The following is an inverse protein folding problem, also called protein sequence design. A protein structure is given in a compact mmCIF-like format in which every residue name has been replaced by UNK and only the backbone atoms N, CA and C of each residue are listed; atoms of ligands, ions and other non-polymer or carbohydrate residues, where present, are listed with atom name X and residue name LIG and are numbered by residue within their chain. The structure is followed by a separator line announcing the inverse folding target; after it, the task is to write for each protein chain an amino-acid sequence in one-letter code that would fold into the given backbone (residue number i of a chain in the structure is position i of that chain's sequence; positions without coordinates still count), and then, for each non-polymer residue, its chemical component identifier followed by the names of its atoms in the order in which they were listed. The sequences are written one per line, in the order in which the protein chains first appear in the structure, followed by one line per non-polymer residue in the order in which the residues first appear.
data_IF_941977117513
#
_entry.id   IF_941977117513
#
_cell.length_a   1.000
_cell.length_b   1.000
_cell.length_c   1.000
_cell.angle_alpha   90.00
_cell.angle_beta   90.00
_cell.angle_gamma   90.00
#
_symmetry.space_group_name_H-M   'P 1'
#
loop_
_entity.id
_entity.type
_entity.pdbx_description
1 polymer ?
#
# COMPACT_ATOMS: atom_id res chain seq x y z
N UNK A 1 29.40 -17.61 56.31
CA UNK A 1 28.64 -18.18 54.90
C UNK A 1 27.59 -17.20 54.52
N UNK A 2 28.19 -16.43 53.40
CA UNK A 2 27.60 -15.35 52.66
C UNK A 2 26.18 -15.82 51.56
N UNK A 3 25.19 -16.03 51.77
CA UNK A 3 24.01 -15.05 50.54
C UNK A 3 22.94 -15.33 51.77
N UNK A 4 21.71 -14.44 52.34
CA UNK A 4 20.66 -14.47 51.85
C UNK A 4 19.69 -13.54 51.27
N UNK A 5 19.75 -13.55 49.74
CA UNK A 5 19.14 -12.37 49.38
C UNK A 5 18.05 -12.51 48.18
N UNK A 6 17.24 -12.55 48.82
CA UNK A 6 15.87 -12.61 48.00
C UNK A 6 14.59 -12.19 48.63
N UNK A 7 14.85 -10.78 49.64
CA UNK A 7 14.35 -9.73 49.23
C UNK A 7 13.81 -9.41 47.80
N UNK A 8 12.53 -9.15 46.94
CA UNK A 8 12.81 -8.83 45.30
C UNK A 8 13.45 -7.23 46.23
N UNK A 9 14.55 -6.75 44.63
CA UNK A 9 16.00 -6.64 46.36
C UNK A 9 16.10 -4.99 46.14
N UNK A 10 16.92 -4.40 47.04
CA UNK A 10 15.75 -4.13 48.43
C UNK A 10 15.65 -2.97 47.90
N UNK A 11 14.01 -2.69 47.72
CA UNK A 11 13.51 -3.30 46.98
C UNK A 11 13.43 -2.90 45.52
N UNK A 12 13.72 -2.18 45.31
CA UNK A 12 12.99 -0.30 45.18
C UNK A 12 13.38 0.59 46.73
N UNK A 13 14.60 0.06 47.21
CA UNK A 13 14.45 0.38 48.68
C UNK A 13 14.38 2.10 49.15
N UNK A 14 14.49 2.91 48.20
CA UNK A 14 14.48 4.66 47.97
C UNK A 14 13.69 4.94 46.95
N UNK A 15 12.78 4.16 46.19
CA UNK A 15 11.79 4.52 44.76
C UNK A 15 11.53 5.84 45.44
N UNK A 16 12.42 6.75 44.50
CA UNK A 16 12.04 8.08 44.14
C UNK A 16 11.00 8.60 43.01
N UNK A 17 10.38 7.30 41.86
CA UNK A 17 9.40 6.84 41.02
C UNK A 17 7.88 7.59 41.34
N UNK A 18 7.21 7.57 40.52
CA UNK A 18 6.07 8.16 40.39
C UNK A 18 5.00 7.32 41.10
N UNK A 19 4.09 7.92 42.43
CA UNK A 19 3.27 7.26 43.19
C UNK A 19 2.29 6.27 42.82
N UNK A 20 1.86 4.87 43.47
CA UNK A 20 1.27 3.89 42.76
C UNK A 20 -0.21 4.35 41.92
N UNK A 21 -0.81 5.32 42.80
CA UNK A 21 -2.31 5.98 41.75
C UNK A 21 -1.46 7.17 40.41
N UNK A 22 -0.19 7.72 40.92
CA UNK A 22 0.32 8.43 39.46
C UNK A 22 0.61 7.55 38.69
N UNK A 23 1.22 6.52 39.12
CA UNK A 23 2.15 5.12 38.04
C UNK A 23 1.09 4.83 37.32
N UNK A 24 -0.50 4.22 37.91
CA UNK A 24 -1.73 3.88 37.42
C UNK A 24 -2.58 4.98 36.16
N UNK A 25 -2.30 6.38 36.52
CA UNK A 25 -2.70 7.19 35.31
C UNK A 25 -1.58 7.16 34.35
N UNK A 26 -0.58 7.24 34.39
CA UNK A 26 0.97 7.00 33.57
C UNK A 26 0.27 5.90 32.48
N UNK A 27 0.39 4.97 33.23
CA UNK A 27 0.07 3.03 32.61
C UNK A 27 -1.54 3.62 31.57
N UNK A 28 -2.36 3.64 32.04
CA UNK A 28 -3.25 3.91 31.63
C UNK A 28 -3.49 4.86 30.42
N UNK A 29 -3.08 6.00 30.79
CA UNK A 29 -2.38 6.86 29.47
C UNK A 29 -1.80 6.50 28.19
N UNK A 30 -0.85 5.52 28.87
CA UNK A 30 0.28 4.80 27.52
C UNK A 30 -0.65 3.83 27.26
N UNK A 31 -1.37 3.24 27.85
CA UNK A 31 -2.26 2.03 27.09
C UNK A 31 -3.67 2.79 26.30
N UNK A 32 -3.99 3.65 26.85
CA UNK A 32 -4.99 4.35 25.65
C UNK A 32 -4.57 5.09 24.17
N UNK A 33 -3.00 5.67 24.58
CA UNK A 33 -2.23 5.96 23.26
C UNK A 33 -1.91 4.56 22.24
N UNK A 34 -1.34 3.78 23.29
CA UNK A 34 -1.43 2.01 22.18
C UNK A 34 -2.60 1.73 21.67
N UNK A 35 -3.62 1.95 22.48
CA UNK A 35 -5.13 1.20 21.64
C UNK A 35 -5.37 2.30 20.34
N UNK A 36 -4.87 3.67 20.57
CA UNK A 36 -5.28 4.50 19.81
C UNK A 36 -4.11 4.23 18.08
N UNK A 37 -3.28 4.36 18.34
CA UNK A 37 -2.13 4.23 17.66
C UNK A 37 -2.44 2.82 17.08
N UNK A 38 -2.44 1.78 17.69
CA UNK A 38 -3.11 0.39 17.44
C UNK A 38 -3.87 0.78 16.03
N UNK A 39 -5.58 0.68 16.85
CA UNK A 39 -6.75 1.06 16.09
C UNK A 39 -6.24 1.63 14.64
N UNK A 40 -5.49 3.17 14.22
CA UNK A 40 -4.92 3.60 13.25
C UNK A 40 -3.86 2.50 12.83
N UNK A 41 -3.15 2.44 13.00
CA UNK A 41 -2.08 1.28 12.30
C UNK A 41 -3.10 0.18 11.30
N UNK A 42 -4.22 -0.61 12.38
CA UNK A 42 -4.79 -1.48 11.84
C UNK A 42 -5.81 -0.87 10.39
N UNK A 43 -6.20 -0.14 10.03
CA UNK A 43 -6.93 0.80 9.53
C UNK A 43 -6.36 1.11 8.67
N UNK A 44 -5.14 1.54 8.23
CA UNK A 44 -3.92 2.26 7.51
C UNK A 44 -3.03 1.03 6.85
N UNK A 45 -3.17 -0.56 7.59
CA UNK A 45 -2.11 -1.65 7.38
C UNK A 45 -3.75 -1.68 5.93
N UNK A 46 -5.49 -2.09 6.65
CA UNK A 46 -5.80 -3.01 5.73
C UNK A 46 -6.52 -1.95 4.47
N UNK A 47 -6.17 -1.06 4.14
CA UNK A 47 -6.19 0.51 3.27
C UNK A 47 -4.86 0.01 2.19
N UNK A 48 -3.84 0.19 3.02
CA UNK A 48 -2.56 0.03 2.02
C UNK A 48 -2.80 -1.52 1.10
N UNK A 49 -2.73 -2.75 2.21
CA UNK A 49 -3.12 -4.18 1.59
C UNK A 49 -4.28 -3.82 0.59
N UNK A 50 -5.45 -3.44 0.59
CA UNK A 50 -6.09 -3.37 -0.53
C UNK A 50 -5.50 -2.94 -1.76
N UNK A 51 -5.32 -1.21 -1.55
CA UNK A 51 -4.98 -0.88 -2.51
C UNK A 51 -3.45 -1.42 -3.54
N UNK A 52 -2.54 -1.77 -2.65
CA UNK A 52 -1.71 -2.89 -3.17
C UNK A 52 -2.21 -4.16 -3.98
N UNK A 53 -3.28 -5.11 -3.38
CA UNK A 53 -3.48 -6.25 -4.41
C UNK A 53 -4.41 -5.04 -5.87
N UNK A 54 -5.53 -4.31 -5.64
CA UNK A 54 -6.38 -3.65 -6.58
C UNK A 54 -5.19 -2.99 -7.55
N UNK A 55 -4.09 -2.22 -6.90
CA UNK A 55 -3.10 -1.81 -7.92
C UNK A 55 -2.26 -2.67 -8.57
N UNK A 56 -1.66 -3.87 -7.82
CA UNK A 56 -1.37 -5.11 -8.45
C UNK A 56 -2.13 -5.87 -9.83
N UNK A 57 -3.22 -5.54 -9.49
CA UNK A 57 -4.57 -6.19 -10.61
C UNK A 57 -4.57 -5.67 -11.55
N UNK A 58 -5.08 -4.54 -11.52
CA UNK A 58 -4.90 -3.48 -12.31
C UNK A 58 -3.42 -3.27 -13.06
N UNK A 59 -1.95 -3.42 -12.65
CA UNK A 59 -0.93 -3.12 -13.52
C UNK A 59 -0.57 -4.53 -14.09
N UNK A 60 -0.97 -5.47 -13.79
CA UNK A 60 -1.08 -6.51 -15.06
C UNK A 60 -2.48 -6.61 -15.94
N UNK A 61 -3.31 -6.15 -15.78
CA UNK A 61 -4.50 -5.31 -16.40
C UNK A 61 -3.46 -4.51 -17.74
N UNK A 62 -3.46 -3.39 -17.44
CA UNK A 62 -2.50 -2.79 -18.38
C UNK A 62 -1.47 -3.25 -18.80
N UNK A 63 -0.62 -4.01 -18.45
CA UNK A 63 0.76 -4.39 -18.99
C UNK A 63 -0.17 -5.64 -20.37
N UNK A 64 -1.16 -6.60 -20.24
CA UNK A 64 -1.76 -7.18 -21.13
C UNK A 64 -2.53 -6.21 -22.00
N UNK A 65 -2.64 -5.00 -21.50
CA UNK A 65 -3.52 -4.30 -22.72
C UNK A 65 -2.86 -3.65 -23.76
N UNK A 66 -1.22 -3.20 -23.13
CA UNK A 66 -0.02 -2.62 -23.60
C UNK A 66 0.87 -3.86 -24.84
N UNK A 67 1.06 -4.94 -24.04
CA UNK A 67 1.00 -6.51 -25.01
C UNK A 67 0.42 -5.93 -26.56
N UNK A 68 -1.65 -6.35 -26.33
CA UNK A 68 -2.47 -6.47 -26.91
C UNK A 68 -1.69 -5.49 -28.35
N UNK A 69 -1.70 -4.16 -27.63
CA UNK A 69 -1.56 -2.35 -28.66
C UNK A 69 -0.16 -2.92 -29.12
N UNK A 70 0.70 -3.21 -28.99
CA UNK A 70 1.87 -3.22 -29.45
C UNK A 70 1.98 -4.48 -30.38
N UNK A 71 1.17 -5.55 -30.43
CA UNK A 71 1.21 -6.79 -31.26
C UNK A 71 0.20 -6.03 -32.39
N UNK A 72 -1.21 -5.69 -31.86
CA UNK A 72 -1.87 -5.07 -32.77
C UNK A 72 -1.14 -3.81 -34.17
N UNK A 73 -0.38 -3.05 -33.40
CA UNK A 73 0.41 -2.15 -34.00
C UNK A 73 1.71 -3.05 -35.06
N UNK A 74 2.23 -3.74 -34.65
CA UNK A 74 2.98 -4.63 -35.25
C UNK A 74 2.27 -5.10 -36.65
N UNK A 75 1.19 -5.62 -36.49
CA UNK A 75 0.17 -6.16 -37.23
C UNK A 75 -0.25 -5.25 -38.25
N UNK A 76 -0.55 -4.16 -37.98
CA UNK A 76 -1.25 -3.13 -38.52
C UNK A 76 0.30 -2.14 -39.34
N UNK A 77 1.57 -1.77 -39.14
CA UNK A 77 2.53 -1.44 -39.42
C UNK A 77 3.50 -2.74 -40.08
N UNK A 78 3.31 -4.01 -39.94
CA UNK A 78 4.19 -4.36 -40.93
C UNK A 78 4.75 -4.23 -42.93
N UNK A 79 5.78 -4.05 -42.55
CA UNK A 79 5.88 -3.93 -44.15
C UNK A 79 5.75 -4.70 -45.07
N UNK A 80 6.10 -6.05 -44.14
CA UNK A 80 5.70 -7.66 -45.36
C UNK A 80 4.53 -7.66 -45.72
N UNK A 81 3.13 -7.03 -44.95
CA UNK A 81 2.07 -6.87 -45.09
C UNK A 81 1.12 -7.79 -44.29
N UNK A 82 -0.33 -7.69 -43.78
CA UNK A 82 -0.68 -8.82 -43.99
C UNK A 82 -1.08 -9.82 -44.67
N UNK A 83 -0.93 -10.86 -44.52
CA UNK A 83 -0.38 -11.95 -46.08
C UNK A 83 -1.63 -12.60 -46.49
N UNK A 84 -2.27 -13.03 -45.17
CA UNK A 84 -3.18 -13.99 -45.22
C UNK A 84 -4.60 -12.98 -44.64
N UNK A 85 -6.07 -13.73 -45.10
CA UNK A 85 -7.25 -13.44 -44.67
C UNK A 85 -7.50 -13.20 -43.20
N UNK A 86 -6.94 -14.35 -42.36
CA UNK A 86 -6.89 -14.57 -41.33
C UNK A 86 -5.88 -13.80 -40.15
N UNK A 87 -4.80 -13.25 -40.58
CA UNK A 87 -4.13 -12.42 -40.05
C UNK A 87 -4.87 -10.84 -40.02
N UNK A 88 -5.75 -10.14 -40.91
CA UNK A 88 -6.63 -9.89 -41.34
C UNK A 88 -7.86 -9.37 -39.77
N UNK A 89 -8.26 -10.70 -39.83
CA UNK A 89 -9.36 -11.28 -38.68
C UNK A 89 -8.73 -10.76 -37.72
N UNK A 90 -7.32 -11.65 -37.67
CA UNK A 90 -6.87 -11.29 -35.90
C UNK A 90 -6.54 -10.07 -35.61
N UNK A 91 -5.87 -9.44 -36.41
CA UNK A 91 -5.64 -7.49 -36.25
C UNK A 91 -6.98 -7.28 -35.75
N UNK A 92 -8.15 -7.17 -36.29
CA UNK A 92 -9.35 -6.42 -36.22
C UNK A 92 -10.04 -6.79 -35.12
N UNK A 93 -10.00 -8.10 -34.78
CA UNK A 93 -10.32 -8.47 -33.64
C UNK A 93 -9.56 -8.07 -32.39
N UNK A 94 -8.33 -7.99 -32.28
CA UNK A 94 -7.46 -7.10 -31.71
C UNK A 94 -8.08 -5.77 -31.35
N UNK A 95 -7.99 -5.29 -32.40
CA UNK A 95 -8.50 -3.42 -32.57
C UNK A 95 -9.91 -3.31 -31.44
N UNK A 96 -10.83 -4.36 -31.91
CA UNK A 96 -12.42 -4.59 -31.39
C UNK A 96 -11.97 -4.63 -29.71
N UNK A 97 -11.25 -5.72 -29.64
CA UNK A 97 -11.50 -6.34 -28.03
C UNK A 97 -10.25 -5.21 -26.89
N UNK A 98 -9.37 -4.58 -27.75
CA UNK A 98 -8.43 -3.40 -26.84
C UNK A 98 -9.20 -2.01 -26.67
N UNK A 99 -10.35 -1.82 -28.16
CA UNK A 99 -10.88 -0.61 -28.05
C UNK A 99 -11.84 -0.89 -26.71
N UNK A 100 -13.17 -2.57 -26.85
CA UNK A 100 -13.49 -2.48 -25.62
C UNK A 100 -13.30 -2.59 -24.38
N UNK A 101 -11.65 -3.07 -24.11
CA UNK A 101 -11.44 -3.21 -22.64
C UNK A 101 -10.74 -1.85 -22.82
N UNK A 102 -10.30 -0.97 -23.20
CA UNK A 102 -10.14 0.22 -22.62
C UNK A 102 -10.99 1.40 -22.60
N UNK A 103 -12.08 1.78 -23.53
CA UNK A 103 -13.41 2.13 -23.24
C UNK A 103 -14.03 1.51 -21.78
N UNK A 104 -14.54 0.21 -21.57
CA UNK A 104 -14.39 -0.19 -20.29
C UNK A 104 -13.72 0.18 -18.97
N UNK A 105 -12.21 0.20 -19.19
CA UNK A 105 -11.24 0.77 -18.12
C UNK A 105 -11.61 2.57 -18.09
N UNK A 106 -11.73 3.25 -19.09
CA UNK A 106 -12.51 4.87 -19.14
C UNK A 106 -13.43 5.05 -18.13
N UNK A 107 -14.56 4.19 -18.16
CA UNK A 107 -15.72 4.52 -17.36
C UNK A 107 -15.33 3.82 -15.71
N UNK A 108 -14.49 3.31 -15.57
CA UNK A 108 -13.95 3.01 -14.29
C UNK A 108 -12.96 4.14 -13.42
N UNK A 109 -11.95 4.31 -14.06
CA UNK A 109 -11.36 5.37 -13.77
C UNK A 109 -11.78 6.89 -13.28
N UNK A 110 -11.26 6.76 -12.11
CA UNK A 110 -11.87 8.42 -11.55
C UNK A 110 -10.76 9.46 -11.70
N UNK A 111 -9.59 9.08 -11.53
CA UNK A 111 -8.45 10.11 -12.36
C UNK A 111 -9.05 10.75 -13.94
N UNK A 112 -8.88 11.80 -13.73
CA UNK A 112 -9.50 12.78 -15.34
C UNK A 112 -8.44 12.85 -16.01
N UNK A 113 -7.18 13.14 -15.45
CA UNK A 113 -5.60 12.89 -16.35
C UNK A 113 -5.63 11.32 -16.67
N UNK A 114 -5.72 10.04 -16.09
CA UNK A 114 -5.78 8.68 -16.38
C UNK A 114 -7.09 8.68 -17.54
N UNK A 115 -8.36 9.34 -17.31
CA UNK A 115 -9.38 9.35 -18.48
C UNK A 115 -8.74 9.61 -19.55
N UNK A 116 -8.30 10.74 -19.49
CA UNK A 116 -7.40 11.52 -20.43
C UNK A 116 -6.65 10.37 -21.82
N UNK A 117 -5.75 10.04 -21.07
CA UNK A 117 -4.93 9.12 -21.51
C UNK A 117 -5.79 7.70 -21.90
N UNK A 118 -6.28 6.82 -21.70
CA UNK A 118 -7.16 6.11 -21.96
C UNK A 118 -7.70 6.87 -23.42
N UNK A 119 -8.48 7.70 -23.50
CA UNK A 119 -9.10 8.29 -24.21
C UNK A 119 -8.22 8.92 -25.58
N UNK A 120 -7.14 9.11 -25.23
CA UNK A 120 -5.89 9.65 -26.50
C UNK A 120 -5.47 7.86 -26.83
N UNK A 121 -5.26 7.05 -26.29
CA UNK A 121 -5.31 5.56 -26.86
C UNK A 121 -6.45 4.94 -27.88
N UNK A 122 -7.63 5.55 -27.20
CA UNK A 122 -8.75 4.65 -27.65
C UNK A 122 -8.70 5.50 -29.22
N UNK A 123 -8.98 6.94 -29.07
CA UNK A 123 -8.77 7.44 -30.35
C UNK A 123 -7.70 7.46 -31.39
N UNK A 124 -6.18 7.07 -30.89
CA UNK A 124 -5.21 6.85 -31.65
C UNK A 124 -5.87 5.41 -32.31
N UNK A 125 -6.58 4.64 -31.53
CA UNK A 125 -6.71 3.24 -32.51
C UNK A 125 -7.61 3.23 -33.23
N UNK A 126 -8.82 4.59 -32.84
CA UNK A 126 -9.93 5.09 -34.21
C UNK A 126 -9.60 5.49 -35.17
N UNK A 127 -8.24 6.59 -35.27
CA UNK A 127 -7.68 6.75 -35.92
C UNK A 127 -7.10 6.25 -37.22
N UNK A 128 -7.19 4.88 -37.09
CA UNK A 128 -6.27 3.58 -38.26
C UNK A 128 -7.72 3.25 -38.97
N UNK A 129 -7.44 3.11 -40.46
CA UNK A 129 -8.74 2.81 -41.14
C UNK A 129 -7.49 1.35 -42.15
N UNK A 130 -8.74 0.56 -42.34
CA UNK A 130 -8.06 -0.30 -43.57
C UNK A 130 -7.99 0.02 -44.75
N UNK A 131 -8.27 1.09 -45.18
CA UNK A 131 -8.54 1.68 -46.49
C UNK A 131 -7.73 2.66 -46.80
N UNK A 132 -6.91 3.37 -45.80
CA UNK A 132 -5.74 4.22 -45.68
C UNK A 132 -4.57 4.00 -45.23
N UNK A 133 -4.16 2.71 -45.35
CA UNK A 133 -2.79 1.80 -44.42
C UNK A 133 -1.51 2.81 -44.73
N UNK A 134 -1.98 3.70 -45.92
CA UNK A 134 -0.43 4.18 -46.23
C UNK A 134 -0.21 6.30 -45.59
N UNK A 135 -1.46 6.46 -45.46
CA UNK A 135 -1.84 7.96 -44.68
C UNK A 135 -1.47 7.74 -43.25
N UNK A 136 -1.91 6.67 -42.49
CA UNK A 136 -1.26 6.05 -41.25
C UNK A 136 0.21 5.70 -41.43
N UNK A 137 0.88 7.28 -41.42
CA UNK A 137 2.43 6.99 -41.46
C UNK A 137 2.67 6.38 -40.18
N UNK A 138 4.16 6.23 -40.47
CA UNK A 138 4.96 5.82 -39.15
C UNK A 138 4.99 5.98 -37.47
N UNK A 139 3.82 7.55 -37.40
CA UNK A 139 3.71 7.47 -35.93
C UNK A 139 2.05 6.88 -35.50
N UNK A 140 1.60 5.93 -36.67
CA UNK A 140 0.57 5.23 -36.33
C UNK A 140 0.89 3.72 -34.92
N UNK A 141 -0.43 4.38 -34.07
CA UNK A 141 -0.26 3.82 -32.59
C UNK A 141 0.95 4.08 -31.56
N UNK A 142 2.02 5.17 -31.73
CA UNK A 142 2.62 6.07 -31.21
C UNK A 142 2.28 6.76 -29.99
N UNK A 143 1.00 7.38 -30.17
CA UNK A 143 0.62 8.44 -29.04
C UNK A 143 -0.15 7.55 -28.37
N UNK A 144 -1.02 6.56 -28.66
CA UNK A 144 -1.53 5.47 -28.17
C UNK A 144 -0.53 4.71 -27.26
N UNK A 145 0.53 3.98 -27.72
CA UNK A 145 1.51 3.74 -27.12
C UNK A 145 2.53 4.36 -26.04
N UNK A 146 2.28 6.20 -26.38
CA UNK A 146 3.30 7.27 -25.26
C UNK A 146 2.15 7.43 -23.90
N UNK A 147 0.67 7.42 -24.55
CA UNK A 147 -0.21 7.64 -23.28
C UNK A 147 -0.46 6.32 -22.66
N UNK A 148 0.08 5.22 -23.27
CA UNK A 148 0.04 3.67 -22.18
C UNK A 148 1.44 3.61 -21.41
N UNK A 149 1.92 4.48 -21.72
CA UNK A 149 3.76 3.96 -20.99
C UNK A 149 3.17 5.22 -19.78
N UNK A 150 2.92 6.30 -20.24
CA UNK A 150 2.84 7.47 -18.86
C UNK A 150 1.34 6.54 -18.10
N UNK A 151 0.40 6.29 -18.72
CA UNK A 151 -0.34 5.46 -17.59
C UNK A 151 0.25 4.72 -16.76
N UNK A 152 0.33 3.53 -17.25
CA UNK A 152 1.85 2.91 -16.62
C UNK A 152 1.98 3.41 -15.68
N UNK A 153 3.45 4.09 -15.80
CA UNK A 153 4.23 5.09 -15.14
C UNK A 153 3.51 5.50 -13.91
N UNK A 154 2.12 6.18 -13.84
CA UNK A 154 1.38 7.18 -13.33
C UNK A 154 0.94 5.41 -12.19
N UNK A 155 0.41 4.42 -12.91
CA UNK A 155 0.05 3.66 -11.66
C UNK A 155 0.65 3.17 -11.37
N UNK A 156 2.16 2.50 -11.47
CA UNK A 156 3.25 2.35 -10.80
C UNK A 156 3.73 3.13 -9.81
N UNK A 157 3.60 4.43 -9.56
CA UNK A 157 3.85 5.47 -9.08
C UNK A 157 2.47 5.92 -7.99
N UNK A 158 1.87 5.21 -8.14
CA UNK A 158 0.43 5.00 -6.86
C UNK A 158 0.63 3.74 -5.87
N UNK A 159 1.16 3.01 -6.94
CA UNK A 159 1.07 1.03 -6.16
C UNK A 159 2.72 1.33 -5.49
N UNK A 160 3.86 1.96 -5.93
CA UNK A 160 4.81 2.72 -4.84
C UNK A 160 4.75 3.18 -3.60
N UNK A 161 3.81 4.30 -4.01
CA UNK A 161 3.63 5.08 -2.62
C UNK A 161 2.38 4.76 -1.71
N UNK A 162 1.59 3.68 -2.40
CA UNK A 162 0.79 2.80 -1.37
C UNK A 162 1.96 1.70 -0.54
N UNK A 163 2.53 1.37 -1.44
CA UNK A 163 4.31 0.15 -0.45
C UNK A 163 4.71 0.83 0.53
N UNK A 164 4.95 2.49 0.23
CA UNK A 164 5.79 3.27 1.43
C UNK A 164 5.19 3.41 2.43
N UNK A 165 3.73 3.58 2.47
CA UNK A 165 2.57 3.79 3.21
C UNK A 165 2.48 2.71 4.32
N UNK A 166 2.82 0.91 3.13
CA UNK A 166 2.90 -0.28 4.01
C UNK A 166 4.52 -0.15 4.83
N UNK A 167 5.24 0.74 4.47
CA UNK A 167 6.72 0.38 4.84
C UNK A 167 6.45 0.93 6.74
N UNK A 168 5.41 2.23 6.56
CA UNK A 168 5.40 3.24 7.79
C UNK A 168 4.44 2.09 8.53
N UNK A 169 3.90 0.88 8.27
CA UNK A 169 3.61 0.34 9.61
C UNK A 169 4.54 -0.27 10.10
N UNK A 170 5.80 -0.64 9.77
CA UNK A 170 6.86 -1.28 10.77
C UNK A 170 6.93 -0.37 11.60
N UNK A 171 7.01 0.82 12.14
CA UNK A 171 7.14 2.41 12.86
C UNK A 171 6.56 1.98 13.90
N UNK A 172 4.95 1.88 13.12
CA UNK A 172 3.70 1.80 14.17
C UNK A 172 3.90 0.45 14.83
N UNK A 173 4.29 -0.50 14.60
CA UNK A 173 4.41 -1.97 15.54
C UNK A 173 5.42 -1.71 16.65
N UNK A 174 6.41 -1.20 16.05
CA UNK A 174 7.80 -0.81 16.90
C UNK A 174 7.19 0.48 18.03
N UNK A 175 6.53 1.16 17.88
CA UNK A 175 6.20 2.05 18.76
C UNK A 175 4.70 1.35 19.66
N UNK A 176 4.11 0.39 19.39
CA UNK A 176 3.00 0.12 19.79
C UNK A 176 4.17 -0.92 21.12
N UNK A 177 4.79 -1.76 20.37
CA UNK A 177 5.93 -2.53 21.27
C UNK A 177 6.76 -2.05 22.31
N UNK A 178 6.74 -0.63 21.86
CA UNK A 178 7.74 0.69 23.07
C UNK A 178 6.67 0.63 23.70
N UNK A 179 5.37 1.10 23.79
CA UNK A 179 4.35 1.89 24.25
C UNK A 179 3.75 0.60 25.25
N UNK A 180 3.83 -0.55 24.89
CA UNK A 180 3.34 -1.83 25.42
C UNK A 180 4.55 -2.29 27.16
N UNK A 181 5.78 -1.73 26.30
CA UNK A 181 7.13 -1.87 27.45
C UNK A 181 6.97 -1.21 28.62
N UNK A 182 7.02 0.26 28.22
CA UNK A 182 6.86 1.04 28.98
C UNK A 182 5.63 1.03 29.82
N UNK A 183 4.64 0.65 29.36
CA UNK A 183 3.32 0.69 30.46
C UNK A 183 3.46 -0.22 31.40
N UNK A 184 3.87 -1.68 30.88
CA UNK A 184 4.67 -2.87 31.77
C UNK A 184 5.36 -2.49 32.81
N UNK A 185 6.51 -2.12 32.26
CA UNK A 185 7.60 -0.98 33.09
C UNK A 185 6.87 -0.21 34.28
N UNK A 186 6.10 1.21 33.69
CA UNK A 186 5.36 1.99 35.06
C UNK A 186 4.33 0.90 36.01
N UNK A 187 3.74 0.05 35.46
CA UNK A 187 2.83 -0.76 36.37
C UNK A 187 3.70 -1.57 37.31
N UNK A 188 4.36 -2.72 36.72
CA UNK A 188 5.31 -3.42 37.39
C UNK A 188 5.99 -3.39 38.66
N UNK A 189 6.55 -2.06 38.00
CA UNK A 189 7.77 -1.60 39.36
C UNK A 189 7.41 -0.84 40.95
N UNK A 190 6.16 -0.29 40.57
CA UNK A 190 5.38 0.67 41.60
C UNK A 190 4.35 -1.01 42.08
N UNK A 191 3.48 -1.51 41.32
CA UNK A 191 2.85 -2.79 42.32
C UNK A 191 3.99 -3.68 43.37
N UNK A 192 4.64 -4.29 42.29
CA UNK A 192 6.05 -5.16 43.28
C UNK A 192 6.51 -3.83 44.43
N UNK A 193 6.60 -2.80 44.31
CA UNK A 193 6.76 -2.24 45.51
C UNK A 193 5.98 -2.09 46.81
N UNK A 194 4.72 -1.72 46.27
CA UNK A 194 3.37 -2.03 47.25
C UNK A 194 3.26 -3.31 47.79
N UNK A 195 3.75 -4.49 46.77
CA UNK A 195 3.17 -5.83 47.61
C UNK A 195 4.29 -6.17 48.31
N UNK A 196 5.99 -5.88 48.07
CA UNK A 196 6.46 -6.07 48.71
C UNK A 196 6.71 -4.83 50.32
N UNK A 197 5.77 -4.00 50.21
CA UNK A 197 5.98 -3.12 51.39
C UNK A 197 4.72 -3.95 52.63
N UNK A 198 3.96 -4.08 51.74
CA UNK A 198 2.98 -4.71 52.36
C UNK A 198 2.51 -6.51 52.74
N UNK A 199 3.68 -7.06 52.05
CA UNK A 199 4.25 -8.65 52.92
C UNK A 199 5.38 -8.23 54.30
N UNK A 200 6.11 -6.77 54.29
CA UNK A 200 6.54 -6.02 55.24
C UNK A 200 5.66 -5.62 56.67
N UNK A 201 4.42 -5.44 55.93
CA UNK A 201 3.80 -4.97 57.61
C UNK A 201 3.98 -3.33 57.29
N UNK A 202 4.27 -2.94 56.42
CA UNK A 202 4.40 -1.18 56.24
C UNK A 202 2.79 -0.93 55.25
N UNK A 203 2.50 0.07 56.22
CA UNK A 203 1.08 0.67 55.63
C UNK A 203 1.30 1.56 54.56
N UNK A 204 0.27 1.29 53.50
CA UNK A 204 0.28 2.11 52.01
C UNK A 204 -0.12 3.46 52.42
N UNK A 205 0.89 4.82 52.81
CA UNK A 205 0.70 5.59 53.31
C UNK A 205 1.77 6.98 53.24
N UNK A 206 2.82 6.20 54.44
CA UNK A 206 4.03 6.83 54.63
C UNK A 206 5.27 6.86 53.72
#
# INVERSE_FOLDING_TARGET
MTQPRSSLATALQDYQGPRPGIALTIAAVALIAALLVGIVHTVLLGRASAAIREGGETMRTLHRYNAGLEVWRQMATSAQGVQFPDQLRLRDSLASALHAQLFGLREVLTDSVDRALVSEIVADLESWSAERPMEAGKDLGLRGREAMMVLATRQDSALFRAAQRSQRSQMFAAILIALTIIAAGVLIIPMSWVYVRYKRGIPPGM
#
